data_IF_829666870358
#
_entry.id   IF_829666870358
#
_cell.length_a   1.000
_cell.length_b   1.000
_cell.length_c   1.000
_cell.angle_alpha   90.00
_cell.angle_beta   90.00
_cell.angle_gamma   90.00
#
_symmetry.space_group_name_H-M   'P 1'
#
loop_
_entity.id
_entity.type
_entity.pdbx_description
1 polymer ?
#
# COMPACT_ATOMS: atom_id res chain seq x y z
N UNK A 1 21.68 -1.16 18.87
CA UNK A 1 21.40 -1.42 20.25
C UNK A 1 19.94 -0.92 20.38
N UNK A 2 18.45 -1.95 20.05
CA UNK A 2 17.71 -1.62 20.37
C UNK A 2 17.05 -1.16 21.84
N UNK A 3 16.59 -0.41 21.84
CA UNK A 3 15.81 0.01 23.26
C UNK A 3 14.81 -0.90 23.47
N UNK A 4 14.09 -1.19 24.88
CA UNK A 4 12.99 -1.85 24.93
C UNK A 4 11.86 -1.60 24.14
N UNK A 5 11.95 -0.05 24.01
CA UNK A 5 10.71 0.59 23.63
C UNK A 5 10.22 0.17 22.12
N UNK A 6 11.27 -0.22 21.06
CA UNK A 6 11.26 -0.38 19.90
C UNK A 6 10.84 -1.85 19.46
N UNK A 7 9.71 -1.75 18.74
CA UNK A 7 9.10 -3.16 18.79
C UNK A 7 9.13 -3.40 17.07
N UNK A 8 9.75 -4.82 16.61
CA UNK A 8 9.98 -4.85 15.09
C UNK A 8 9.27 -6.14 14.85
N UNK A 9 7.78 -5.18 13.78
CA UNK A 9 7.30 -6.63 13.54
C UNK A 9 7.84 -7.34 12.19
N UNK A 10 8.37 -8.20 11.94
CA UNK A 10 8.83 -8.97 10.32
C UNK A 10 7.77 -9.19 9.86
N UNK A 11 7.46 -8.66 8.44
CA UNK A 11 6.67 -9.33 7.44
C UNK A 11 6.96 -8.95 6.44
N UNK A 12 7.39 -9.37 5.21
CA UNK A 12 7.32 -9.49 3.86
C UNK A 12 6.18 -8.87 3.25
N UNK A 13 4.31 -9.01 4.37
CA UNK A 13 3.26 -8.80 3.88
C UNK A 13 3.00 -7.26 4.10
N UNK A 14 3.11 -6.36 2.93
CA UNK A 14 2.41 -4.89 3.32
C UNK A 14 1.01 -4.72 3.56
N UNK A 15 0.43 -5.59 3.95
CA UNK A 15 -0.51 -5.78 4.80
C UNK A 15 -0.75 -5.64 5.83
N UNK A 16 -0.01 -6.26 6.60
CA UNK A 16 0.15 -6.01 8.12
C UNK A 16 0.87 -4.35 8.44
N UNK A 17 1.88 -4.16 7.47
CA UNK A 17 2.09 -2.46 7.66
C UNK A 17 0.66 -2.00 7.08
N UNK A 18 0.04 -1.80 6.61
CA UNK A 18 -1.03 -1.32 6.00
C UNK A 18 -2.04 -0.62 7.53
N UNK A 19 -2.22 -1.78 7.94
CA UNK A 19 -3.35 -2.57 8.76
C UNK A 19 -2.77 -1.80 10.60
N UNK A 20 -1.49 -1.90 10.71
CA UNK A 20 -0.99 -1.29 11.99
C UNK A 20 -0.97 0.35 11.47
N UNK A 21 -0.86 1.12 10.55
CA UNK A 21 -0.59 2.16 10.01
C UNK A 21 -1.75 3.45 9.96
N UNK A 22 -3.05 1.93 10.22
CA UNK A 22 -4.37 2.48 10.35
C UNK A 22 -4.73 3.46 11.32
N UNK A 23 -5.59 4.27 11.69
CA UNK A 23 -6.62 4.61 12.81
C UNK A 23 -6.94 3.74 13.51
N UNK A 24 -7.30 2.82 13.06
CA UNK A 24 -8.27 1.60 13.77
C UNK A 24 -7.19 0.94 14.69
N UNK A 25 -5.80 0.81 14.27
CA UNK A 25 -4.84 0.05 15.28
C UNK A 25 -4.27 1.10 15.96
N UNK A 26 -4.18 2.56 16.09
CA UNK A 26 -3.91 3.64 16.80
C UNK A 26 -5.03 4.06 17.77
N UNK A 27 -5.95 3.69 17.42
CA UNK A 27 -6.98 3.89 18.50
C UNK A 27 -7.15 3.21 19.40
N UNK A 28 -6.66 1.19 18.75
CA UNK A 28 -6.51 0.21 20.21
C UNK A 28 -5.28 0.22 20.56
N UNK A 29 -4.59 0.68 19.95
CA UNK A 29 -2.78 0.78 20.45
C UNK A 29 -2.85 1.92 22.28
N UNK A 30 -3.78 3.02 21.36
CA UNK A 30 -4.12 3.92 22.28
C UNK A 30 -4.99 3.92 23.65
N UNK A 31 -5.59 2.77 23.28
CA UNK A 31 -6.52 1.88 24.53
C UNK A 31 -5.87 1.41 24.75
N UNK A 32 -5.58 0.26 24.89
CA UNK A 32 -4.89 -1.17 25.43
C UNK A 32 -3.58 -0.47 25.72
N UNK A 33 -2.75 0.38 25.42
CA UNK A 33 -1.35 0.31 25.48
C UNK A 33 -0.78 0.79 27.04
N UNK A 34 0.01 1.14 27.43
CA UNK A 34 0.85 2.05 28.28
C UNK A 34 0.90 3.62 28.47
N UNK A 35 0.40 4.32 29.18
CA UNK A 35 1.37 5.66 29.89
C UNK A 35 2.83 5.79 30.59
N UNK A 36 3.12 6.45 30.18
CA UNK A 36 4.58 7.19 31.10
C UNK A 36 4.97 8.51 31.12
N UNK A 37 5.36 8.59 32.16
CA UNK A 37 5.47 10.53 33.22
C UNK A 37 4.38 11.08 32.98
N UNK A 38 4.68 12.03 33.36
CA UNK A 38 3.69 13.67 33.68
C UNK A 38 2.97 14.04 32.70
N UNK A 39 3.58 13.56 31.21
CA UNK A 39 2.95 13.90 29.96
C UNK A 39 1.70 12.62 29.69
N UNK A 40 1.72 11.71 30.04
CA UNK A 40 0.81 10.74 29.36
C UNK A 40 1.27 10.42 28.43
N UNK A 41 2.16 10.04 27.61
CA UNK A 41 3.12 9.90 26.98
C UNK A 41 2.55 8.27 26.08
N UNK A 42 1.87 7.98 25.25
CA UNK A 42 1.54 6.63 24.96
C UNK A 42 2.69 5.44 25.00
N UNK A 43 2.75 4.57 25.54
CA UNK A 43 3.82 3.52 25.40
C UNK A 43 3.43 1.86 24.97
N UNK A 44 3.96 2.12 23.57
CA UNK A 44 3.25 0.85 22.54
C UNK A 44 3.88 -0.69 23.71
N UNK A 45 2.72 -1.59 24.02
CA UNK A 45 3.01 -2.84 24.83
C UNK A 45 2.79 -3.77 23.54
N UNK A 46 3.56 -4.70 23.18
CA UNK A 46 3.36 -5.97 22.03
C UNK A 46 2.32 -6.96 22.40
N UNK A 47 2.32 -7.16 23.92
CA UNK A 47 1.46 -8.23 24.15
C UNK A 47 0.06 -7.49 24.33
N UNK A 48 0.03 -5.93 24.85
CA UNK A 48 -1.43 -5.94 24.61
C UNK A 48 -2.14 -5.07 23.58
N UNK A 49 -0.77 -4.55 22.61
CA UNK A 49 -1.74 -3.79 21.48
C UNK A 49 -1.42 -4.76 20.18
N UNK A 50 -0.35 -5.41 19.93
CA UNK A 50 -0.55 -6.02 18.78
C UNK A 50 -0.79 -7.70 18.85
N UNK A 51 -0.28 -8.30 19.98
CA UNK A 51 -0.78 -9.85 19.83
C UNK A 51 -1.95 -9.70 20.33
N UNK A 52 -3.12 -8.75 20.81
CA UNK A 52 -4.43 -9.08 20.98
C UNK A 52 -5.20 -8.05 19.87
N UNK A 53 -4.88 -7.78 18.91
CA UNK A 53 -5.18 -7.11 18.13
C UNK A 53 -6.07 -7.96 17.03
N UNK A 54 -7.26 -7.81 17.10
CA UNK A 54 -7.97 -8.83 15.89
C UNK A 54 -7.58 -7.77 14.39
N UNK A 55 -6.41 -8.47 14.28
CA UNK A 55 -6.67 -8.08 12.56
C UNK A 55 -7.61 -8.65 11.85
N UNK A 56 -8.07 -7.72 10.77
CA UNK A 56 -9.20 -8.70 9.48
C UNK A 56 -8.67 -9.38 8.99
N UNK A 57 -9.55 -10.28 8.37
CA UNK A 57 -9.65 -11.50 7.82
C UNK A 57 -10.88 -11.65 6.95
N UNK A 58 -10.93 -12.83 5.94
CA UNK A 58 -11.98 -13.53 5.49
C UNK A 58 -13.32 -12.82 5.86
N UNK A 59 -13.62 -13.73 7.10
CA UNK A 59 -14.84 -13.41 7.69
C UNK A 59 -15.53 -11.91 8.51
N UNK A 60 -14.58 -10.98 8.28
CA UNK A 60 -15.02 -9.31 8.70
C UNK A 60 -15.20 -8.53 7.11
N UNK A 61 -14.95 -9.23 6.09
CA UNK A 61 -14.87 -8.62 4.96
C UNK A 61 -13.57 -8.23 4.09
N UNK A 62 -12.70 -8.44 4.52
CA UNK A 62 -11.21 -8.50 4.03
C UNK A 62 -11.68 -9.26 2.78
N UNK A 63 -11.78 -8.75 1.52
CA UNK A 63 -11.11 -8.69 0.10
C UNK A 63 -9.76 -9.25 -0.12
N UNK A 64 -9.64 -10.02 -0.97
CA UNK A 64 -8.16 -10.08 -2.23
C UNK A 64 -8.05 -8.72 -2.86
N UNK A 65 -8.98 -7.74 -3.33
CA UNK A 65 -9.10 -6.46 -3.86
C UNK A 65 -8.51 -5.24 -2.85
N UNK A 66 -9.22 -5.41 -1.29
CA UNK A 66 -8.77 -4.89 -0.65
C UNK A 66 -7.63 -4.88 0.22
N UNK A 67 -7.11 -6.38 0.27
CA UNK A 67 -5.86 -6.64 0.80
C UNK A 67 -4.60 -5.91 -0.33
N UNK A 68 -5.17 -6.16 -1.47
CA UNK A 68 -4.19 -5.38 -2.30
C UNK A 68 -3.91 -3.79 -2.77
N UNK A 69 -5.59 -3.32 -2.18
CA UNK A 69 -5.41 -1.93 -1.96
C UNK A 69 -4.66 -1.38 -0.42
N UNK A 70 -4.83 -2.09 0.34
CA UNK A 70 -4.58 -2.11 1.57
C UNK A 70 -2.70 -1.87 1.46
N UNK A 71 -1.90 -3.25 0.92
CA UNK A 71 -0.86 -2.88 0.54
C UNK A 71 -0.55 -1.58 -0.37
N UNK A 72 -0.83 -1.49 -1.69
CA UNK A 72 -0.33 -0.32 -2.34
C UNK A 72 -0.13 0.82 -1.50
N UNK A 73 -1.66 1.20 -0.35
CA UNK A 73 -1.63 2.34 0.36
C UNK A 73 -0.62 2.88 1.03
N UNK A 74 -0.24 1.18 1.68
CA UNK A 74 1.09 1.26 2.72
C UNK A 74 2.47 1.66 2.11
N UNK A 75 2.90 1.15 0.98
CA UNK A 75 4.27 0.96 0.18
C UNK A 75 3.90 2.92 -0.11
N UNK A 76 2.80 3.25 -0.57
CA UNK A 76 2.96 4.49 -1.33
C UNK A 76 3.23 5.33 -0.29
N UNK A 77 2.82 4.90 1.42
CA UNK A 77 3.15 6.18 2.33
C UNK A 77 4.30 6.17 2.62
N UNK A 78 4.77 4.66 2.71
CA UNK A 78 6.67 4.45 2.88
C UNK A 78 7.58 5.07 1.99
N UNK A 79 6.80 4.90 0.84
CA UNK A 79 8.00 5.94 -0.40
C UNK A 79 7.92 7.25 -0.44
N UNK A 80 6.52 8.06 0.02
CA UNK A 80 6.45 9.45 0.51
C UNK A 80 7.42 9.55 1.40
N UNK A 81 7.18 8.99 2.73
CA UNK A 81 8.31 9.79 3.68
C UNK A 81 9.37 9.62 3.07
N UNK A 82 9.76 8.50 2.48
CA UNK A 82 11.07 8.20 2.39
C UNK A 82 12.00 9.39 0.89
N UNK A 83 10.86 9.60 0.07
CA UNK A 83 11.21 10.90 -0.79
C UNK A 83 11.30 12.15 -0.41
N UNK A 84 10.69 12.35 0.94
CA UNK A 84 10.47 13.89 1.26
C UNK A 84 11.71 14.05 2.04
N UNK A 85 11.92 12.82 2.99
CA UNK A 85 13.28 12.95 3.55
C UNK A 85 14.62 12.58 3.24
N UNK A 86 15.07 12.45 1.93
CA UNK A 86 15.77 12.15 0.85
C UNK A 86 15.66 13.46 0.05
N UNK A 87 14.79 14.18 -0.61
CA UNK A 87 15.09 15.49 -1.03
C UNK A 87 14.82 16.85 0.24
N UNK A 88 14.70 16.76 1.28
CA UNK A 88 14.75 17.84 2.22
C UNK A 88 15.17 17.68 3.51
N UNK A 89 16.24 17.73 4.00
CA UNK A 89 17.13 17.54 5.23
C UNK A 89 16.11 17.84 6.65
N UNK A 90 15.74 18.70 6.57
CA UNK A 90 14.74 19.18 7.47
C UNK A 90 13.25 18.45 7.66
N UNK A 91 12.87 17.59 6.51
CA UNK A 91 11.82 17.13 6.88
C UNK A 91 12.10 15.36 7.69
N UNK A 92 11.48 14.88 8.57
CA UNK A 92 11.50 14.36 10.30
C UNK A 92 10.13 13.74 9.95
N UNK A 93 10.32 12.51 10.35
CA UNK A 93 8.64 11.85 10.76
C UNK A 93 8.11 12.50 11.97
N UNK A 94 8.79 13.02 12.77
CA UNK A 94 7.58 13.49 13.94
C UNK A 94 7.63 14.77 13.50
N UNK A 95 8.12 15.64 12.67
CA UNK A 95 7.61 16.71 11.92
C UNK A 95 6.28 16.65 10.96
N UNK A 96 6.78 15.76 10.33
CA UNK A 96 5.43 15.51 9.09
C UNK A 96 4.50 15.10 9.95
N UNK A 97 4.18 14.31 10.92
CA UNK A 97 2.93 14.00 11.97
C UNK A 97 2.39 15.47 12.53
N UNK A 98 3.56 15.88 13.72
CA UNK A 98 2.69 17.00 14.03
C UNK A 98 2.02 18.20 13.19
N UNK A 99 2.79 18.08 12.06
CA UNK A 99 1.89 19.19 11.36
C UNK A 99 0.54 18.44 10.47
N UNK A 100 0.46 17.01 10.28
CA UNK A 100 -0.78 16.19 9.98
C UNK A 100 -1.59 16.59 11.37
N UNK A 101 -1.46 16.51 12.38
CA UNK A 101 -1.80 16.71 13.45
C UNK A 101 -2.46 17.79 13.36
N UNK A 102 -2.06 18.88 13.08
CA UNK A 102 -2.23 20.37 13.43
C UNK A 102 -3.49 20.83 12.26
N UNK A 103 -3.36 20.38 11.12
CA UNK A 103 -4.04 20.16 9.37
C UNK A 103 -5.44 19.61 9.87
N UNK A 104 -5.55 18.42 10.64
CA UNK A 104 -6.56 17.77 11.38
C UNK A 104 -7.70 18.53 12.03
N UNK A 105 -6.65 18.88 13.20
CA UNK A 105 -7.01 19.73 14.26
C UNK A 105 -8.09 20.73 13.96
N UNK A 106 -7.17 21.40 12.57
CA UNK A 106 -7.62 22.73 12.36
C UNK A 106 -6.65 23.90 12.91
N UNK A 107 -5.66 23.90 13.84
CA UNK A 107 -4.35 24.89 14.49
C UNK A 107 -4.13 25.77 13.04
N UNK A 108 -3.97 26.79 14.08
CA UNK A 108 -2.87 27.15 12.80
C UNK A 108 -1.34 27.05 12.49
N UNK A 109 -0.47 26.89 11.38
CA UNK A 109 0.40 26.69 11.27
C UNK A 109 1.32 27.61 11.68
N UNK A 110 2.33 27.32 12.35
CA UNK A 110 3.62 28.30 12.47
C UNK A 110 4.25 28.55 10.99
N UNK A 111 5.28 29.98 10.65
CA UNK A 111 5.88 29.78 9.39
C UNK A 111 6.87 28.58 9.55
N UNK A 112 7.55 27.88 10.28
CA UNK A 112 8.02 26.34 10.83
C UNK A 112 6.97 25.37 9.89
N UNK A 113 5.85 25.08 10.64
CA UNK A 113 5.08 24.41 9.99
C UNK A 113 4.35 24.14 8.55
N UNK A 114 4.29 25.43 8.53
CA UNK A 114 4.21 25.55 6.78
C UNK A 114 5.35 25.17 5.74
N UNK A 115 6.47 25.33 6.23
CA UNK A 115 7.55 25.35 5.33
C UNK A 115 7.73 23.35 5.27
N UNK A 116 7.53 22.99 6.68
CA UNK A 116 7.27 21.92 6.48
C UNK A 116 6.18 20.78 5.89
N UNK A 117 5.28 21.60 5.79
CA UNK A 117 4.03 21.14 5.26
C UNK A 117 4.12 21.25 4.01
N UNK A 118 5.04 22.45 3.10
CA UNK A 118 5.31 22.46 1.33
C UNK A 118 6.38 21.33 1.29
N UNK A 119 7.38 20.98 2.47
CA UNK A 119 8.55 20.44 1.81
C UNK A 119 8.35 18.96 1.88
N UNK A 120 7.30 18.71 3.02
CA UNK A 120 6.77 17.14 3.50
C UNK A 120 5.72 17.02 2.60
N UNK A 121 4.99 17.82 1.18
CA UNK A 121 3.98 17.35 1.03
C UNK A 121 2.80 16.69 1.88
N UNK A 122 2.68 17.60 3.20
CA UNK A 122 1.77 16.91 4.17
C UNK A 122 0.44 16.67 3.91
N UNK A 123 -0.42 17.04 2.69
CA UNK A 123 -1.55 17.24 2.29
C UNK A 123 -1.61 15.62 1.28
N UNK A 124 -0.63 15.30 0.75
CA UNK A 124 -0.68 13.83 -0.07
C UNK A 124 -0.66 12.67 1.45
N UNK A 125 0.17 13.07 2.44
CA UNK A 125 0.54 12.38 3.54
C UNK A 125 -1.16 12.49 4.10
N UNK A 126 -1.98 12.82 4.55
CA UNK A 126 -3.21 12.86 4.87
C UNK A 126 -3.66 11.83 3.78
N UNK A 127 -4.30 12.55 2.89
CA UNK A 127 -5.15 11.64 1.82
C UNK A 127 -5.08 10.60 1.62
N UNK A 128 -3.62 9.43 1.61
CA UNK A 128 -2.50 8.45 1.68
C UNK A 128 -3.41 7.64 3.28
N UNK A 129 -3.19 8.53 4.29
CA UNK A 129 -3.85 8.12 5.45
C UNK A 129 -5.03 7.57 5.41
N UNK A 130 -6.09 8.82 5.27
CA UNK A 130 -7.36 8.58 4.84
C UNK A 130 -7.78 7.62 3.97
N UNK A 131 -7.35 7.22 2.80
CA UNK A 131 -7.36 6.66 1.81
C UNK A 131 -7.23 5.07 2.64
N UNK A 132 -6.64 4.79 3.43
CA UNK A 132 -5.99 3.50 4.06
C UNK A 132 -6.72 3.21 5.40
N UNK A 133 -6.96 4.30 5.84
CA UNK A 133 -8.37 4.02 7.06
C UNK A 133 -9.45 3.92 6.25
N UNK A 134 -9.53 4.14 5.66
CA UNK A 134 -10.93 3.98 4.61
C UNK A 134 -10.91 2.13 4.12
N UNK A 135 -10.00 1.84 3.65
CA UNK A 135 -9.80 0.85 3.08
C UNK A 135 -9.91 -0.26 4.68
N UNK A 136 -8.97 0.17 5.48
CA UNK A 136 -8.94 -0.72 6.84
C UNK A 136 -10.13 -1.05 7.38
N UNK A 137 -11.34 0.62 7.59
CA UNK A 137 -12.65 -0.25 8.05
C UNK A 137 -13.30 -0.73 6.77
N UNK A 138 -13.34 -0.71 6.12
CA UNK A 138 -13.69 -1.94 4.85
C UNK A 138 -13.39 -3.34 4.84
N UNK A 139 -12.29 -3.38 5.25
CA UNK A 139 -11.89 -4.86 5.40
C UNK A 139 -12.58 -5.19 6.86
N UNK A 140 -12.61 -4.53 7.63
CA UNK A 140 -13.52 -4.57 8.94
C UNK A 140 -15.24 -4.82 8.89
N UNK A 141 -15.63 -4.11 7.32
CA UNK A 141 -17.04 -4.55 7.30
C UNK A 141 -17.65 -3.08 8.11
N UNK A 142 -17.05 -2.11 8.70
CA UNK A 142 -17.13 -1.13 9.26
C UNK A 142 -17.29 0.57 8.15
N UNK A 143 -17.55 0.14 7.05
CA UNK A 143 -17.48 1.52 6.34
C UNK A 143 -18.80 2.41 6.15
N UNK A 144 -19.56 1.89 7.19
CA UNK A 144 -20.58 3.00 7.62
C UNK A 144 -19.80 3.72 8.88
N UNK A 145 -19.32 3.65 9.69
CA UNK A 145 -18.68 4.21 10.47
C UNK A 145 -17.97 5.78 9.68
N UNK A 146 -17.90 5.65 8.87
CA UNK A 146 -17.07 6.68 7.89
C UNK A 146 -15.86 7.36 8.33
N UNK A 147 -15.73 8.76 7.87
CA UNK A 147 -14.17 8.74 7.97
C UNK A 147 -14.05 10.00 9.46
N UNK A 148 -13.13 9.57 10.35
CA UNK A 148 -13.07 10.35 11.80
C UNK A 148 -13.69 11.78 11.11
N UNK A 149 -14.09 12.12 12.43
CA UNK A 149 -14.72 13.82 12.47
C UNK A 149 -13.64 14.69 12.76
N UNK A 150 -12.43 14.92 12.38
CA UNK A 150 -11.54 15.63 12.75
C UNK A 150 -11.57 17.09 13.34
N UNK A 151 -12.66 17.41 12.60
CA UNK A 151 -13.46 18.80 13.34
C UNK A 151 -14.34 19.26 14.67
N UNK A 152 -14.51 18.05 14.90
CA UNK A 152 -15.98 17.81 16.20
C UNK A 152 -15.20 16.75 17.01
N UNK A 153 -14.53 17.43 17.79
CA UNK A 153 -14.31 16.77 19.43
C UNK A 153 -15.23 15.35 19.57
N UNK A 154 -16.56 15.64 20.08
CA UNK A 154 -17.49 15.03 20.12
C UNK A 154 -18.02 13.85 19.88
N UNK A 155 -17.74 14.18 18.12
CA UNK A 155 -18.01 13.40 16.89
C UNK A 155 -17.50 12.49 17.38
N UNK A 156 -15.47 12.86 17.41
CA UNK A 156 -14.69 12.01 17.41
C UNK A 156 -14.72 10.59 18.51
N UNK A 157 -15.38 10.88 19.58
CA UNK A 157 -15.10 10.58 20.56
C UNK A 157 -16.19 9.76 20.97
N UNK A 158 -17.38 9.80 20.31
CA UNK A 158 -18.24 8.68 19.71
C UNK A 158 -17.64 7.93 18.84
N UNK A 159 -17.25 8.31 17.73
CA UNK A 159 -16.95 7.41 16.74
C UNK A 159 -15.75 7.09 17.22
N UNK A 160 -14.51 7.08 18.26
CA UNK A 160 -13.86 6.19 18.30
C UNK A 160 -14.05 5.15 19.73
N UNK A 161 -15.77 5.65 20.22
CA UNK A 161 -15.85 4.51 21.28
C UNK A 161 -16.74 3.75 20.19
N UNK A 162 -17.46 3.76 19.33
CA UNK A 162 -17.88 2.85 18.65
C UNK A 162 -17.13 1.73 17.67
N UNK A 163 -15.78 2.26 17.05
CA UNK A 163 -14.52 1.66 17.35
C UNK A 163 -13.84 0.84 17.75
N UNK A 164 -13.75 1.25 19.05
CA UNK A 164 -13.35 0.61 20.62
C UNK A 164 -14.13 -0.72 20.37
N UNK A 165 -15.68 -0.42 20.68
CA UNK A 165 -17.01 -1.36 20.97
C UNK A 165 -17.08 -2.71 19.95
N UNK A 166 -16.53 -2.50 18.53
CA UNK A 166 -16.51 -3.28 17.94
C UNK A 166 -14.96 -3.90 17.85
N UNK A 167 -14.39 -3.61 18.36
CA UNK A 167 -12.93 -4.07 18.27
C UNK A 167 -12.41 -5.11 19.38
N UNK A 168 -13.00 -4.30 20.25
CA UNK A 168 -13.14 -5.56 21.73
C UNK A 168 -14.71 -6.99 21.34
N UNK A 169 -15.34 -6.47 20.97
CA UNK A 169 -16.22 -7.39 20.72
C UNK A 169 -15.40 -8.16 19.57
N UNK A 170 -15.12 -8.30 18.27
CA UNK A 170 -14.50 -8.75 17.63
C UNK A 170 -12.82 -9.48 18.41
N UNK A 171 -12.08 -8.90 19.13
CA UNK A 171 -11.24 -9.38 20.09
C UNK A 171 -11.80 -10.62 20.56
N UNK A 172 -12.50 -10.73 21.39
CA UNK A 172 -13.48 -11.74 22.09
C UNK A 172 -14.06 -13.05 21.16
N UNK A 173 -14.45 -12.60 20.03
CA UNK A 173 -14.83 -13.54 19.34
C UNK A 173 -13.47 -14.15 18.97
N UNK A 174 -12.51 -13.37 18.62
CA UNK A 174 -10.74 -14.26 18.30
C UNK A 174 -10.25 -15.23 19.34
N UNK A 175 -10.42 -14.51 20.36
CA UNK A 175 -10.08 -15.30 21.86
C UNK A 175 -10.98 -16.89 22.02
N UNK A 176 -12.11 -16.67 21.85
CA UNK A 176 -13.09 -18.05 21.60
C UNK A 176 -12.66 -18.50 20.55
N UNK A 177 -11.95 -18.41 19.59
CA UNK A 177 -11.93 -19.37 18.13
C UNK A 177 -10.68 -20.17 18.47
N UNK A 178 -9.80 -19.17 19.19
CA UNK A 178 -8.35 -19.65 19.41
C UNK A 178 -8.56 -20.98 20.42
N UNK A 179 -9.45 -20.79 21.50
CA UNK A 179 -9.63 -21.55 22.54
C UNK A 179 -10.29 -22.89 22.26
N UNK A 180 -10.68 -22.83 20.86
CA UNK A 180 -11.36 -23.41 20.31
C UNK A 180 -10.48 -24.24 19.00
N UNK A 181 -9.31 -23.60 19.10
CA UNK A 181 -8.33 -24.62 18.57
C UNK A 181 -7.95 -23.58 17.06
N UNK A 182 -8.85 -23.08 16.53
CA UNK A 182 -9.05 -21.97 15.32
C UNK A 182 -8.21 -20.91 15.43
N UNK A 183 -7.00 -20.93 15.39
CA UNK A 183 -6.12 -19.81 14.96
C UNK A 183 -5.91 -19.27 13.80
N UNK A 184 -6.25 -17.99 13.85
CA UNK A 184 -5.78 -17.17 12.85
C UNK A 184 -5.20 -17.09 12.46
N UNK A 185 -3.80 -17.35 12.42
CA UNK A 185 -2.56 -17.64 11.76
C UNK A 185 -1.96 -15.79 10.84
N UNK A 186 -1.27 -14.79 11.20
CA UNK A 186 -0.82 -14.19 10.36
C UNK A 186 -0.02 -14.45 9.17
N UNK A 187 0.94 -15.23 9.60
CA UNK A 187 2.12 -15.60 9.24
C UNK A 187 2.42 -17.25 9.10
N UNK A 188 1.50 -17.84 8.66
CA UNK A 188 0.81 -19.32 8.81
C UNK A 188 2.07 -20.03 8.64
N UNK A 189 2.93 -19.67 7.51
CA UNK A 189 4.49 -20.57 7.02
C UNK A 189 5.45 -20.52 8.11
N UNK A 190 4.95 -19.62 9.39
CA UNK A 190 6.13 -19.60 10.42
C UNK A 190 5.52 -20.07 11.60
N UNK A 191 4.08 -19.37 11.95
CA UNK A 191 3.02 -19.90 13.20
C UNK A 191 2.58 -20.68 13.04
N UNK A 192 2.40 -21.47 12.00
CA UNK A 192 1.24 -22.68 11.94
C UNK A 192 2.38 -24.02 12.38
N UNK A 193 2.25 -24.58 13.55
CA UNK A 193 2.83 -25.68 13.63
C UNK A 193 3.08 -26.72 12.76
N UNK A 194 1.53 -26.98 12.14
CA UNK A 194 1.79 -28.01 11.02
C UNK A 194 2.66 -27.73 9.93
N UNK A 195 2.09 -26.46 9.07
CA UNK A 195 3.34 -26.03 7.97
C UNK A 195 4.29 -25.94 8.18
N UNK A 196 5.11 -25.09 9.37
CA UNK A 196 6.08 -25.40 9.60
C UNK A 196 7.22 -26.73 9.73
N UNK A 197 6.10 -28.05 10.17
CA UNK A 197 6.75 -29.22 10.29
C UNK A 197 6.49 -29.75 8.82
N UNK A 198 5.70 -29.58 8.04
CA UNK A 198 5.71 -29.77 6.74
C UNK A 198 6.63 -29.59 5.40
N UNK A 199 7.21 -28.16 5.91
CA UNK A 199 7.86 -27.31 5.55
C UNK A 199 9.56 -27.99 6.22
N UNK A 200 9.45 -28.45 7.00
CA UNK A 200 10.72 -28.68 7.49
C UNK A 200 10.54 -30.21 7.64
N UNK A 201 10.32 -31.02 6.60
CA UNK A 201 10.36 -32.81 5.91
C UNK A 201 11.58 -32.20 5.34
N UNK A 202 12.89 -33.35 5.19
CA UNK A 202 14.21 -33.34 4.63
C UNK A 202 13.66 -33.38 3.14
N UNK A 203 14.11 -31.99 2.54
CA UNK A 203 15.20 -32.28 1.59
C UNK A 203 16.34 -32.97 1.71
N UNK A 204 16.71 -33.77 0.30
CA UNK A 204 17.48 -34.69 0.49
C UNK A 204 18.50 -34.44 0.88
N UNK A 205 19.04 -35.17 1.34
CA UNK A 205 20.43 -34.76 2.36
C UNK A 205 21.70 -33.88 1.66
N UNK A 206 22.01 -33.03 2.01
CA UNK A 206 23.28 -32.47 1.38
C UNK A 206 24.10 -33.61 1.15
N UNK A 207 24.80 -34.33 -0.32
CA UNK A 207 24.91 -34.60 -0.53
C UNK A 207 26.85 -34.30 0.30
N UNK A 208 27.68 -34.81 1.11
CA UNK A 208 29.28 -34.61 1.13
C UNK A 208 29.78 -34.19 0.16
N UNK A 209 30.56 -33.28 -0.19
CA UNK A 209 31.46 -33.09 -1.04
C UNK A 209 32.53 -34.25 -0.74
N UNK A 210 32.45 -34.99 -1.51
CA UNK A 210 33.47 -36.23 -1.70
C UNK A 210 34.50 -35.38 -2.94
N UNK A 211 35.64 -35.17 -3.08
CA UNK A 211 37.08 -34.27 -3.30
C UNK A 211 37.50 -35.35 -4.22
N UNK A 212 36.87 -35.42 -5.40
CA UNK A 212 37.64 -36.31 -6.81
C UNK A 212 39.03 -35.70 -7.14
N UNK A 213 39.65 -36.78 -7.35
CA UNK A 213 40.59 -36.72 -7.98
C UNK A 213 40.79 -37.14 -9.77
N UNK A 214 41.19 -36.20 -9.84
CA UNK A 214 41.44 -36.57 -11.67
C UNK A 214 42.57 -37.72 -11.58
N UNK A 215 41.93 -38.75 -12.64
CA UNK A 215 41.95 -39.11 -14.14
C UNK A 215 41.69 -40.36 -14.79
N UNK A 216 42.10 -41.02 -16.03
CA UNK A 216 41.38 -40.42 -17.45
C UNK A 216 40.61 -40.85 -18.21
N UNK A 217 40.10 -40.95 -19.44
CA UNK A 217 39.01 -40.77 -20.37
C UNK A 217 39.48 -42.16 -21.78
N UNK A 218 38.13 -42.69 -22.16
CA UNK A 218 37.17 -42.99 -22.88
C UNK A 218 37.99 -44.74 -23.46
N UNK A 219 36.88 -45.46 -24.42
CA UNK A 219 36.13 -44.69 -25.24
C UNK A 219 34.99 -45.61 -25.21
N UNK A 220 33.97 -45.37 -26.48
CA UNK A 220 33.15 -45.19 -27.63
C UNK A 220 32.24 -46.74 -27.20
N UNK A 221 31.22 -46.81 -27.92
CA UNK A 221 30.18 -47.29 -28.85
C UNK A 221 28.69 -46.53 -29.38
N UNK A 222 28.55 -46.98 -30.15
CA UNK A 222 26.86 -46.37 -30.95
C UNK A 222 26.25 -47.26 -30.66
N UNK A 223 24.91 -46.63 -30.76
CA UNK A 223 23.86 -46.90 -31.44
C UNK A 223 22.37 -46.07 -32.05
N UNK A 224 21.58 -46.34 -32.55
CA UNK A 224 20.78 -45.50 -33.37
C UNK A 224 19.59 -44.72 -32.78
N UNK A 225 18.97 -43.92 -33.84
CA UNK A 225 17.95 -43.24 -33.86
C UNK A 225 16.81 -43.89 -33.96
N UNK A 226 15.08 -43.44 -33.26
CA UNK A 226 14.76 -42.07 -34.28
C UNK A 226 13.19 -40.99 -33.93
N UNK A 227 13.44 -39.93 -34.23
CA UNK A 227 11.93 -39.20 -34.66
C UNK A 227 11.20 -38.50 -33.59
N UNK A 228 10.87 -37.35 -33.33
CA UNK A 228 9.74 -36.91 -34.27
C UNK A 228 9.93 -35.32 -33.43
N UNK A 229 10.04 -34.07 -34.06
CA UNK A 229 9.70 -33.24 -34.40
C UNK A 229 8.77 -32.65 -33.56
N UNK A 230 8.64 -30.74 -33.36
CA UNK A 230 8.64 -30.20 -34.56
C UNK A 230 8.62 -28.84 -33.58
N UNK A 231 9.59 -27.55 -34.28
CA UNK A 231 9.24 -26.42 -33.76
C UNK A 231 8.60 -25.75 -35.31
N UNK A 232 7.42 -24.61 -34.80
CA UNK A 232 8.23 -23.36 -35.62
C UNK A 232 7.83 -22.05 -34.43
N UNK A 233 8.76 -21.75 -33.72
CA UNK A 233 8.32 -20.23 -33.83
C UNK A 233 7.78 -19.11 -35.24
N UNK A 234 6.85 -18.34 -35.02
CA UNK A 234 7.31 -17.29 -35.95
C UNK A 234 7.00 -15.97 -35.30
N UNK A 235 7.98 -14.87 -35.42
CA UNK A 235 7.07 -13.31 -35.27
C UNK A 235 6.52 -12.45 -35.95
N UNK A 236 5.61 -11.76 -35.42
CA UNK A 236 5.51 -10.36 -35.74
C UNK A 236 5.21 -9.81 -37.44
N UNK A 237 3.78 -9.41 -37.31
CA UNK A 237 3.43 -8.66 -38.10
C UNK A 237 2.20 -8.66 -38.46
N UNK A 238 1.33 -6.70 -37.82
CA UNK A 238 0.42 -6.37 -38.08
C UNK A 238 -0.95 -6.65 -38.74
N UNK A 239 -1.69 -6.46 -37.62
CA UNK A 239 -3.29 -5.66 -38.03
C UNK A 239 -3.01 -4.16 -37.49
N UNK A 240 -3.47 -3.60 -38.32
CA UNK A 240 -4.45 -2.20 -38.45
C UNK A 240 -5.49 -2.47 -37.98
N UNK A 241 -6.05 -1.75 -36.72
CA UNK A 241 -7.19 -1.14 -37.18
C UNK A 241 -8.45 -1.93 -36.50
N UNK A 242 -8.57 -1.78 -35.46
CA UNK A 242 -9.86 -1.40 -34.88
C UNK A 242 -10.24 0.03 -33.60
N UNK A 243 -10.88 0.75 -34.09
CA UNK A 243 -11.37 1.71 -32.79
C UNK A 243 -12.73 1.17 -31.69
N UNK A 244 -11.58 0.90 -30.83
CA UNK A 244 -12.22 0.46 -29.58
C UNK A 244 -13.00 2.20 -28.91
N UNK A 245 -14.23 2.04 -28.25
CA UNK A 245 -15.39 3.36 -28.73
C UNK A 245 -15.10 4.12 -28.14
N UNK A 246 -15.31 5.31 -28.17
CA UNK A 246 -15.18 6.49 -27.55
C UNK A 246 -15.59 7.11 -26.68
N UNK A 247 -14.90 7.24 -25.11
CA UNK A 247 -14.99 7.22 -23.82
C UNK A 247 -15.30 8.59 -23.70
N UNK A 248 -16.61 8.54 -22.99
CA UNK A 248 -17.42 9.47 -22.83
C UNK A 248 -16.52 10.74 -22.23
N UNK A 249 -16.53 12.17 -22.51
CA UNK A 249 -16.08 13.26 -22.42
C UNK A 249 -15.94 14.16 -21.02
N UNK A 250 -15.55 13.90 -19.80
CA UNK A 250 -15.95 14.15 -18.91
C UNK A 250 -15.39 15.80 -18.31
N UNK A 251 -16.31 16.61 -17.56
CA UNK A 251 -15.97 18.38 -17.11
C UNK A 251 -14.78 17.80 -16.22
N UNK A 252 -13.96 19.44 -16.78
CA UNK A 252 -12.39 19.64 -16.01
C UNK A 252 -13.21 19.39 -14.73
N UNK A 253 -12.71 19.23 -13.63
CA UNK A 253 -12.56 19.52 -11.98
C UNK A 253 -12.16 21.21 -11.77
N UNK A 254 -12.72 21.77 -11.02
CA UNK A 254 -11.90 23.12 -10.26
C UNK A 254 -10.82 22.85 -9.45
N UNK A 255 -11.01 21.82 -8.91
CA UNK A 255 -9.73 22.20 -7.56
C UNK A 255 -8.97 20.99 -8.64
N UNK A 256 -7.14 21.12 -7.76
CA UNK A 256 -6.19 20.65 -8.17
C UNK A 256 -6.09 18.82 -7.84
N UNK A 257 -6.87 18.96 -6.57
CA UNK A 257 -6.50 17.23 -6.07
C UNK A 257 -7.46 16.20 -7.44
N UNK A 258 -8.55 17.18 -7.06
CA UNK A 258 -9.47 16.65 -8.30
C UNK A 258 -9.34 16.24 -9.55
N UNK A 259 -8.50 17.50 -10.16
CA UNK A 259 -7.73 17.41 -11.35
C UNK A 259 -6.68 16.21 -11.66
N UNK A 260 -5.68 15.69 -10.67
CA UNK A 260 -5.10 15.00 -10.60
C UNK A 260 -5.58 13.46 -10.21
N UNK A 261 -6.72 13.51 -9.72
CA UNK A 261 -7.74 12.34 -9.64
C UNK A 261 -7.97 11.47 -11.07
N UNK A 262 -9.00 12.71 -11.53
CA UNK A 262 -9.35 13.14 -12.71
C UNK A 262 -8.45 12.78 -14.08
N UNK A 263 -7.23 12.95 -14.05
CA UNK A 263 -5.98 12.44 -14.73
C UNK A 263 -5.69 11.02 -14.80
N UNK A 264 -5.15 10.57 -13.56
CA UNK A 264 -5.08 9.56 -12.81
C UNK A 264 -6.15 8.58 -13.60
N UNK A 265 -7.04 8.42 -12.89
CA UNK A 265 -8.17 7.71 -13.69
C UNK A 265 -8.44 7.37 -15.38
N UNK A 266 -8.17 8.90 -15.89
CA UNK A 266 -8.23 8.86 -17.43
C UNK A 266 -7.38 7.87 -18.23
N UNK A 267 -5.87 7.60 -17.45
CA UNK A 267 -5.01 7.25 -17.81
C UNK A 267 -4.89 5.49 -17.25
N UNK A 268 -5.84 5.43 -16.38
CA UNK A 268 -5.75 3.73 -15.68
C UNK A 268 -7.10 2.98 -16.94
N UNK A 269 -7.91 4.23 -16.61
CA UNK A 269 -9.59 3.51 -17.97
C UNK A 269 -8.92 3.45 -19.43
N UNK A 270 -7.34 3.92 -19.55
CA UNK A 270 -7.20 3.52 -21.02
C UNK A 270 -6.20 2.28 -20.88
N UNK A 271 -6.36 1.22 -22.33
CA UNK A 271 -5.72 0.13 -22.30
C UNK A 271 -4.47 0.21 -22.80
N UNK A 272 -4.04 1.38 -23.31
CA UNK A 272 -2.73 1.78 -23.86
C UNK A 272 -1.79 3.20 -23.47
N UNK A 273 -0.72 3.55 -23.75
CA UNK A 273 -0.44 4.53 -23.40
C UNK A 273 -1.34 5.76 -23.90
N UNK A 274 -1.41 7.22 -23.48
CA UNK A 274 -1.62 8.42 -23.98
C UNK A 274 -0.92 9.45 -24.30
N UNK A 275 -0.98 9.92 -25.52
CA UNK A 275 -0.42 11.22 -25.59
C UNK A 275 -0.60 12.65 -25.19
N UNK A 276 -0.06 13.78 -24.68
CA UNK A 276 -1.31 14.75 -24.17
C UNK A 276 -2.35 15.18 -24.94
N UNK A 277 -2.63 15.45 -26.47
CA UNK A 277 -3.53 15.50 -26.69
C UNK A 277 -4.83 14.88 -26.73
N UNK A 278 -4.50 13.29 -26.48
CA UNK A 278 -5.18 12.83 -26.99
C UNK A 278 -6.00 12.13 -25.18
N UNK A 279 -5.19 13.06 -24.19
CA UNK A 279 -5.87 12.78 -22.80
C UNK A 279 -6.55 13.77 -22.71
N UNK A 280 -6.01 15.28 -23.54
CA UNK A 280 -6.58 16.29 -23.25
C UNK A 280 -8.50 16.26 -23.90
N UNK A 281 -8.73 15.47 -25.42
CA UNK A 281 -9.45 15.25 -25.71
C UNK A 281 -10.80 14.12 -24.73
N UNK A 282 -10.26 13.84 -23.64
CA UNK A 282 -11.52 13.32 -22.54
C UNK A 282 -11.70 13.88 -21.95
N UNK A 283 -11.51 15.11 -21.90
CA UNK A 283 -12.38 16.18 -20.74
C UNK A 283 -12.72 17.51 -21.88
N UNK A 284 -13.46 18.01 -20.87
CA UNK A 284 -14.62 19.40 -21.28
C UNK A 284 -14.52 20.32 -20.38
N UNK A 285 -13.59 21.52 -20.44
CA UNK A 285 -13.82 22.85 -19.90
C UNK A 285 -13.24 23.92 -20.33
N UNK A 286 -13.91 25.06 -19.75
CA UNK A 286 -13.34 26.28 -20.48
C UNK A 286 -12.10 26.67 -19.61
N UNK A 287 -11.51 27.78 -20.34
CA UNK A 287 -10.07 28.20 -20.13
C UNK A 287 -8.65 27.33 -20.23
N UNK A 288 -7.48 28.18 -19.97
CA UNK A 288 -6.48 27.78 -20.32
C UNK A 288 -6.01 25.96 -19.66
N UNK A 289 -6.74 25.20 -19.37
CA UNK A 289 -6.18 23.99 -17.99
C UNK A 289 -5.53 23.41 -19.66
N UNK A 290 -5.61 23.29 -20.11
CA UNK A 290 -4.81 22.11 -20.75
C UNK A 290 -3.27 22.37 -20.74
N UNK A 291 -3.07 23.72 -20.49
CA UNK A 291 -1.23 24.18 -20.53
C UNK A 291 -1.12 23.86 -19.00
N UNK A 292 -1.87 23.05 -17.86
CA UNK A 292 -1.26 22.66 -16.59
C UNK A 292 -1.91 20.98 -16.99
N UNK A 293 -2.21 20.52 -18.14
CA UNK A 293 -1.98 19.32 -18.24
C UNK A 293 -0.79 18.30 -18.25
N UNK A 294 0.53 19.26 -18.49
CA UNK A 294 1.82 18.75 -18.49
C UNK A 294 2.35 18.36 -16.97
N UNK A 295 2.00 19.60 -16.13
CA UNK A 295 2.39 19.56 -14.95
C UNK A 295 1.75 19.04 -13.85
N UNK A 296 0.69 18.65 -14.40
CA UNK A 296 -0.11 17.41 -13.97
C UNK A 296 0.08 16.23 -14.13
N UNK A 297 0.83 15.93 -15.03
CA UNK A 297 1.35 14.15 -15.29
C UNK A 297 2.83 14.41 -15.10
N UNK A 298 3.84 15.36 -14.91
CA UNK A 298 5.07 15.22 -14.21
C UNK A 298 4.61 14.93 -12.60
N UNK A 299 3.39 15.76 -11.84
CA UNK A 299 3.50 15.52 -10.85
C UNK A 299 2.76 13.94 -10.56
N UNK A 300 2.02 13.73 -11.19
CA UNK A 300 1.33 12.17 -11.12
C UNK A 300 3.03 10.84 -11.36
N UNK A 301 3.78 11.33 -12.22
CA UNK A 301 5.32 11.04 -12.44
C UNK A 301 6.25 10.27 -11.30
N UNK A 302 5.80 11.98 -10.53
CA UNK A 302 6.76 11.68 -8.81
C UNK A 302 6.15 11.57 -8.11
N UNK A 303 4.70 10.93 -8.18
CA UNK A 303 3.95 10.28 -7.30
C UNK A 303 3.85 8.80 -7.39
N UNK A 304 4.78 8.10 -8.73
CA UNK A 304 4.49 6.92 -8.82
C UNK A 304 3.07 6.63 -9.84
N UNK A 305 2.00 7.39 -10.18
CA UNK A 305 0.84 7.38 -10.06
C UNK A 305 0.73 6.83 -11.74
N UNK A 306 1.65 7.47 -12.77
CA UNK A 306 2.05 7.61 -13.97
C UNK A 306 3.39 7.33 -14.32
N UNK A 307 3.35 7.26 -15.97
CA UNK A 307 4.65 6.38 -16.30
C UNK A 307 5.20 7.32 -17.66
N UNK A 308 5.92 8.07 -17.77
CA UNK A 308 6.22 8.49 -19.11
C UNK A 308 7.25 7.11 -20.09
N UNK A 309 6.63 7.04 -21.48
CA UNK A 309 7.24 6.31 -22.13
C UNK A 309 7.71 7.02 -23.33
N UNK A 310 8.66 7.07 -24.31
CA UNK A 310 8.95 7.70 -25.44
C UNK A 310 7.89 7.31 -26.59
N UNK A 311 7.18 8.14 -27.18
CA UNK A 311 6.50 7.57 -28.01
C UNK A 311 6.77 8.40 -29.46
N UNK A 312 6.30 8.28 -30.69
CA UNK A 312 6.62 8.39 -31.86
C UNK A 312 6.31 9.77 -32.37
N UNK A 313 5.66 10.86 -31.30
CA UNK A 313 5.18 12.28 -31.55
C UNK A 313 5.47 12.78 -30.06
N UNK A 314 6.24 12.42 -29.33
CA UNK A 314 6.40 12.97 -28.22
C UNK A 314 6.51 12.04 -26.83
N UNK A 315 6.37 12.19 -25.65
CA UNK A 315 6.06 11.59 -24.16
C UNK A 315 4.58 10.93 -24.31
N UNK A 316 4.49 9.88 -23.96
CA UNK A 316 2.95 9.18 -24.29
C UNK A 316 2.95 9.07 -22.13
N UNK A 317 1.70 8.56 -21.77
CA UNK A 317 1.93 8.43 -20.67
C UNK A 317 0.53 7.02 -20.28
N UNK A 318 1.32 6.37 -19.42
CA UNK A 318 0.49 5.82 -18.64
C UNK A 318 0.42 5.52 -16.88
N UNK A 319 -0.76 4.56 -16.43
CA UNK A 319 -0.54 4.32 -15.08
C UNK A 319 0.27 3.70 -14.54
N UNK A 320 0.59 4.25 -13.88
CA UNK A 320 2.29 3.48 -13.21
C UNK A 320 1.23 2.09 -11.99
#
# INVERSE_FOLDING_TARGET
MSDQGLIVVASDDFLVLGVLSSRIHDEWALAAGGRLGIGNDPRYNNSRCFETFPFPAEDTGLTPELSDRIRALAEQIDAHRKARQAAHEAVTLTGLYNVLAKLRSGEPLSAKDKALHEQGLVSVLRTLHDELDAAVLQAYGWADLGAVPWGDEAARAAWTESLLERLVTLNARRAAEEAQGLVRWLRPEFQDPVRRHAAAAPAPAQAELDVLTEQPAQPEDSDDSPVTGTTPGTSIADIVGTTSPASARRPWPPSLPEQMRAVADALAASPGPLGEAALADRFTGRGPWKKRLPQILQTLEALGRARADAGASGAVWRAA
#
